data_IF_244049807467
#
_entry.id   IF_244049807467
#
_cell.length_a   1.000
_cell.length_b   1.000
_cell.length_c   1.000
_cell.angle_alpha   90.00
_cell.angle_beta   90.00
_cell.angle_gamma   90.00
#
_symmetry.space_group_name_H-M   'P 1'
#
loop_
_entity.id
_entity.type
_entity.pdbx_description
1 polymer ?
#
# COMPACT_ATOMS: atom_id res chain seq x y z
N UNK A 1 0.70 -2.29 -18.75
CA UNK A 1 1.39 -1.76 -18.25
C UNK A 1 1.38 -2.21 -16.63
N UNK A 2 2.62 -2.62 -15.84
CA UNK A 2 2.61 -2.68 -14.63
C UNK A 2 3.30 -1.96 -13.88
N UNK A 3 2.72 -1.25 -13.20
CA UNK A 3 3.76 -0.49 -12.13
C UNK A 3 3.19 -0.77 -10.46
N UNK A 4 4.24 -0.18 -9.69
CA UNK A 4 3.93 -0.33 -8.54
C UNK A 4 4.02 1.47 -7.63
N UNK A 5 3.17 1.50 -7.04
CA UNK A 5 2.71 2.85 -6.18
C UNK A 5 4.25 2.87 -4.95
N UNK A 6 5.00 3.92 -4.69
CA UNK A 6 5.25 4.30 -3.64
C UNK A 6 4.96 5.76 -3.15
N UNK A 7 4.17 5.56 -1.56
CA UNK A 7 3.54 6.67 -1.16
C UNK A 7 4.83 7.17 -0.40
N UNK A 8 5.47 7.55 -0.86
CA UNK A 8 7.01 8.32 0.67
C UNK A 8 6.96 9.96 -0.04
N UNK A 9 5.90 11.27 -0.34
CA UNK A 9 5.85 11.94 0.00
C UNK A 9 5.03 12.51 0.71
N UNK A 10 4.95 13.64 1.69
CA UNK A 10 4.37 14.24 2.95
C UNK A 10 2.81 15.33 2.03
N UNK A 11 1.95 15.05 2.64
CA UNK A 11 0.93 16.04 1.87
C UNK A 11 -0.44 15.27 1.60
N UNK A 12 -0.99 16.12 1.12
CA UNK A 12 -2.85 15.57 0.46
C UNK A 12 -2.58 14.10 -0.68
N UNK A 13 -1.55 13.63 -0.33
CA UNK A 13 -0.72 12.35 -1.52
C UNK A 13 -2.52 10.96 -1.38
N UNK A 14 -2.25 10.72 -0.07
CA UNK A 14 -3.42 9.38 0.37
C UNK A 14 -4.67 9.98 -0.10
N UNK A 15 -5.25 11.20 0.89
CA UNK A 15 -6.88 11.47 0.88
C UNK A 15 -6.88 12.65 -0.89
N UNK A 16 -5.90 12.73 -1.28
CA UNK A 16 -6.21 13.19 -2.83
C UNK A 16 -6.18 12.65 -3.97
N UNK A 17 -4.64 11.85 -3.71
CA UNK A 17 -4.30 11.14 -5.46
C UNK A 17 -4.81 9.95 -5.01
N UNK A 18 -4.30 9.26 -3.75
CA UNK A 18 -4.70 7.94 -3.49
C UNK A 18 -6.41 8.18 -3.57
N UNK A 19 -7.60 8.21 -2.48
CA UNK A 19 -8.64 8.09 -2.67
C UNK A 19 -9.66 9.24 -3.52
N UNK A 20 -9.08 9.88 -4.44
CA UNK A 20 -9.82 10.76 -4.76
C UNK A 20 -9.23 10.83 -6.70
N UNK A 21 -8.30 9.88 -7.04
CA UNK A 21 -8.13 9.77 -8.20
C UNK A 21 -8.18 7.94 -8.65
N UNK A 22 -6.60 7.64 -7.78
CA UNK A 22 -6.73 6.45 -8.47
C UNK A 22 -7.42 5.39 -7.84
N UNK A 23 -7.81 5.70 -6.49
CA UNK A 23 -8.57 4.36 -6.24
C UNK A 23 -9.80 4.56 -6.37
N UNK A 24 -10.74 5.62 -7.26
CA UNK A 24 -12.08 5.31 -7.98
C UNK A 24 -11.81 4.98 -9.02
N UNK A 25 -10.67 5.22 -10.09
CA UNK A 25 -10.30 4.58 -11.27
C UNK A 25 -9.98 3.12 -11.39
N UNK A 26 -9.35 2.77 -10.04
CA UNK A 26 -9.02 1.10 -9.60
C UNK A 26 -10.77 0.52 -9.49
N UNK A 27 -11.27 0.57 -9.38
CA UNK A 27 -12.96 0.27 -8.84
C UNK A 27 -13.59 0.49 -10.02
N UNK A 28 -13.51 1.44 -10.77
CA UNK A 28 -14.37 1.44 -11.88
C UNK A 28 -13.11 0.58 -13.44
N UNK A 29 -12.47 -0.15 -13.09
CA UNK A 29 -11.37 -0.32 -13.98
C UNK A 29 -11.09 0.57 -15.59
N UNK A 30 -10.85 1.60 -15.06
CA UNK A 30 -10.65 2.74 -16.11
C UNK A 30 -8.95 3.16 -15.89
N UNK A 31 -8.29 2.81 -14.67
CA UNK A 31 -7.01 3.35 -14.63
C UNK A 31 -6.25 3.08 -15.63
N UNK A 32 -5.90 2.26 -16.62
CA UNK A 32 -5.41 1.96 -17.69
C UNK A 32 -4.22 1.26 -17.60
N UNK A 33 -3.73 1.18 -16.30
CA UNK A 33 -1.90 0.45 -16.02
C UNK A 33 -2.80 -0.62 -14.84
N UNK A 34 -2.04 -1.81 -14.51
CA UNK A 34 -1.98 -2.76 -13.79
C UNK A 34 -1.19 -2.59 -12.83
N UNK A 35 -1.97 -2.15 -11.26
CA UNK A 35 -1.06 -1.95 -10.13
C UNK A 35 -0.93 -3.56 -9.41
N UNK A 36 0.44 -3.44 -9.74
CA UNK A 36 1.12 -4.60 -8.86
C UNK A 36 1.38 -4.73 -7.22
N UNK A 37 1.34 -3.71 -6.73
CA UNK A 37 2.13 -3.15 -5.14
C UNK A 37 1.71 -1.84 -4.90
N UNK A 38 1.74 -1.76 -3.70
CA UNK A 38 1.45 -0.69 -3.34
C UNK A 38 2.55 -0.31 -1.57
N UNK A 39 3.29 0.64 -1.78
CA UNK A 39 4.27 0.68 -0.60
C UNK A 39 4.08 2.15 0.34
N UNK A 40 3.90 1.87 1.53
CA UNK A 40 3.28 3.74 2.50
C UNK A 40 4.20 3.52 3.13
N UNK A 41 4.91 4.85 2.94
CA UNK A 41 5.88 5.25 4.39
C UNK A 41 5.13 6.71 4.95
N UNK A 42 5.76 6.53 6.80
CA UNK A 42 5.27 7.99 7.18
C UNK A 42 3.94 7.99 7.86
N UNK A 43 2.94 8.91 7.55
CA UNK A 43 2.00 9.40 7.77
C UNK A 43 0.64 8.38 6.65
N UNK A 44 1.68 8.42 5.68
CA UNK A 44 0.64 7.11 4.64
C UNK A 44 0.23 5.83 5.19
N UNK A 45 0.85 5.75 6.00
CA UNK A 45 0.40 4.53 7.00
C UNK A 45 -1.09 4.20 7.07
N UNK A 46 -1.32 5.29 7.64
CA UNK A 46 -2.61 5.24 8.49
C UNK A 46 -3.88 5.48 7.25
N UNK A 47 -3.38 5.68 6.28
CA UNK A 47 -4.43 5.11 4.90
C UNK A 47 -5.11 3.62 5.26
N UNK A 48 -4.24 2.72 5.60
CA UNK A 48 -4.25 1.07 5.63
C UNK A 48 -4.88 0.25 7.32
N UNK A 49 -4.87 1.58 8.11
CA UNK A 49 -5.54 1.69 9.41
C UNK A 49 -7.02 0.97 9.45
N UNK A 50 -7.85 -0.43 10.08
CA UNK A 50 -8.69 -1.02 10.07
C UNK A 50 -9.95 0.64 10.02
N UNK A 51 -10.77 0.22 9.74
CA UNK A 51 -12.13 0.87 9.50
C UNK A 51 -11.69 2.86 8.55
N UNK A 52 -10.30 2.70 8.40
CA UNK A 52 -10.21 3.54 7.11
C UNK A 52 -11.11 3.58 6.14
N UNK A 53 -11.98 4.60 5.82
CA UNK A 53 -12.49 4.27 4.42
C UNK A 53 -11.96 4.06 3.04
N UNK A 54 -10.64 4.61 3.07
CA UNK A 54 -9.80 4.76 1.77
C UNK A 54 -9.16 3.15 1.80
N UNK A 55 -8.77 3.13 3.29
CA UNK A 55 -8.35 2.09 3.39
C UNK A 55 -9.54 0.65 3.15
N UNK A 56 -10.28 0.70 3.50
CA UNK A 56 -11.47 -0.35 3.26
C UNK A 56 -11.65 -0.84 2.13
N UNK A 57 -11.79 0.57 1.02
CA UNK A 57 -12.09 -0.29 -0.54
C UNK A 57 -10.72 -0.23 -1.03
N UNK A 58 -10.08 0.31 -0.38
CA UNK A 58 -8.33 -0.18 -1.23
C UNK A 58 -7.94 -1.76 -0.83
N UNK A 59 -8.28 -2.53 0.00
CA UNK A 59 -8.24 -3.77 -0.08
C UNK A 59 -8.96 -4.71 -0.52
N UNK A 60 -10.15 -4.22 -0.38
CA UNK A 60 -11.44 -5.18 -1.11
C UNK A 60 -10.72 -4.90 -2.91
N UNK A 61 -10.35 -3.98 -3.64
CA UNK A 61 -9.84 -3.75 -4.57
C UNK A 61 -8.59 -4.75 -4.64
N UNK A 62 -7.46 -4.55 -3.83
CA UNK A 62 -6.69 -5.13 -3.63
C UNK A 62 -6.62 -6.73 -3.53
N UNK A 63 -7.45 -7.22 -3.26
CA UNK A 63 -7.80 -8.59 -2.86
C UNK A 63 -8.39 -9.23 -4.40
N UNK A 64 -9.06 -8.31 -5.21
CA UNK A 64 -9.83 -8.86 -6.24
C UNK A 64 -8.15 -9.01 -7.52
N UNK A 65 -7.86 -7.86 -7.54
CA UNK A 65 -6.48 -7.97 -8.28
C UNK A 65 -5.18 -8.56 -8.39
N UNK A 66 -5.41 -8.54 -6.87
CA UNK A 66 -4.09 -9.29 -6.35
C UNK A 66 -2.37 -8.23 -6.32
N UNK A 67 -3.11 -7.00 -6.25
CA UNK A 67 -2.03 -5.81 -5.30
C UNK A 67 -1.89 -6.16 -4.17
N UNK A 68 -0.23 -6.35 -3.89
CA UNK A 68 0.41 -6.10 -2.93
C UNK A 68 0.03 -4.58 -2.41
N UNK A 69 -0.39 -4.94 -1.12
CA UNK A 69 -0.78 -3.23 0.13
C UNK A 69 0.29 -3.71 1.22
N UNK A 70 1.42 -2.58 1.18
CA UNK A 70 2.67 -3.04 2.10
C UNK A 70 2.99 -1.76 2.98
N UNK A 71 3.15 -1.67 4.22
CA UNK A 71 3.81 -0.70 5.08
C UNK A 71 4.91 -1.13 5.39
N UNK A 72 5.54 0.34 5.46
CA UNK A 72 6.93 0.38 6.19
C UNK A 72 7.21 -0.29 7.41
N UNK A 73 7.72 -0.84 7.65
CA UNK A 73 8.04 -1.67 9.35
C UNK A 73 8.16 -0.53 10.03
N UNK A 74 9.48 -0.07 10.35
CA UNK A 74 9.64 1.38 11.28
C UNK A 74 8.14 2.47 11.43
N UNK A 75 8.17 2.91 10.33
CA UNK A 75 6.62 3.85 10.14
C UNK A 75 5.29 3.26 10.76
N UNK A 76 5.48 1.65 10.92
CA UNK A 76 4.11 1.00 10.79
C UNK A 76 4.40 0.56 12.58
N UNK A 77 5.33 0.62 12.99
CA UNK A 77 5.68 -0.04 14.38
C UNK A 77 5.19 1.55 15.13
N UNK A 78 6.33 2.69 14.85
CA UNK A 78 5.95 4.01 15.13
C UNK A 78 4.56 4.13 15.51
N UNK A 79 3.59 4.04 14.54
CA UNK A 79 2.20 3.98 14.34
C UNK A 79 1.34 3.30 14.98
N UNK A 80 1.64 2.39 16.08
CA UNK A 80 0.62 1.15 16.49
C UNK A 80 0.62 0.03 15.70
N UNK A 81 0.52 0.24 14.08
CA UNK A 81 0.12 -0.62 13.20
C UNK A 81 0.81 -1.46 12.64
N UNK A 82 1.39 -1.92 13.46
CA UNK A 82 2.98 -3.29 13.46
C UNK A 82 3.31 -3.48 14.90
N UNK A 83 3.12 -4.68 14.91
CA UNK A 83 4.05 -5.43 16.56
C UNK A 83 5.18 -6.23 16.01
N UNK A 84 6.15 -6.38 17.11
CA UNK A 84 7.19 -6.70 16.80
C UNK A 84 8.30 -5.90 16.74
N UNK A 85 9.31 -6.70 16.01
CA UNK A 85 11.04 -5.84 15.50
C UNK A 85 10.99 -5.18 14.28
N UNK A 86 11.37 -3.69 13.73
CA UNK A 86 12.05 -3.77 12.71
C UNK A 86 12.27 -5.35 11.27
N UNK A 87 12.51 -5.78 10.73
CA UNK A 87 12.35 -6.64 9.61
C UNK A 87 11.60 -8.22 9.69
N UNK A 88 11.29 -8.14 11.35
CA UNK A 88 10.22 -9.32 11.70
C UNK A 88 9.33 -8.65 12.04
N UNK A 89 8.00 -7.34 11.71
CA UNK A 89 7.00 -7.12 12.14
C UNK A 89 5.83 -7.65 11.44
N UNK A 90 4.82 -7.46 12.42
CA UNK A 90 3.13 -8.55 12.10
C UNK A 90 2.29 -7.17 12.22
N UNK A 91 1.82 -7.23 11.20
CA UNK A 91 0.20 -6.38 10.75
C UNK A 91 -0.56 -6.31 12.28
N UNK A 92 -1.30 -5.16 12.53
CA UNK A 92 -1.40 -5.13 13.90
C UNK A 92 -2.74 -3.65 13.86
N UNK A 93 -3.81 -3.79 14.04
CA UNK A 93 -5.02 -3.05 13.60
C UNK A 93 -4.95 -2.35 12.34
N UNK A 94 -4.92 -2.92 11.42
CA UNK A 94 -4.62 -2.43 9.73
C UNK A 94 -5.87 -3.77 8.86
N UNK A 95 -6.26 -2.99 8.02
CA UNK A 95 -7.01 -3.95 7.00
C UNK A 95 -6.91 -5.01 6.80
N UNK A 96 -7.82 -5.50 5.96
CA UNK A 96 -7.02 -7.03 5.49
C UNK A 96 -6.32 -7.56 4.48
N UNK A 97 -5.34 -8.22 4.33
CA UNK A 97 -4.09 -8.31 3.20
C UNK A 97 -3.43 -7.60 3.15
N UNK A 98 -2.75 -6.53 4.81
CA UNK A 98 -1.51 -5.42 4.57
C UNK A 98 0.02 -6.35 4.77
N UNK A 99 0.70 -6.53 4.43
CA UNK A 99 1.98 -6.57 4.57
C UNK A 99 2.36 -5.40 5.51
N UNK A 100 3.58 -6.36 6.63
CA UNK A 100 4.55 -4.86 6.68
C UNK A 100 5.85 -5.40 6.35
N UNK A 101 6.45 -4.52 6.03
CA UNK A 101 8.09 -4.86 5.02
C UNK A 101 9.14 -3.62 5.20
N UNK A 102 10.39 -3.96 4.76
CA UNK A 102 11.02 -2.49 4.20
C UNK A 102 11.31 -3.18 2.79
N UNK A 103 12.25 -2.18 1.98
CA UNK A 103 12.48 -2.71 0.38
C UNK A 103 13.22 -4.16 0.33
N UNK A 104 13.59 -4.90 0.46
CA UNK A 104 14.36 -6.16 0.51
C UNK A 104 12.84 -6.98 0.19
N UNK A 105 11.56 -6.80 1.03
CA UNK A 105 10.57 -7.43 1.28
C UNK A 105 9.86 -7.52 0.27
N UNK A 106 9.75 -5.78 0.08
CA UNK A 106 8.94 -5.16 -1.72
C UNK A 106 8.98 -6.18 -2.28
N UNK A 107 10.90 -6.28 -2.87
CA UNK A 107 11.43 -6.76 -3.57
C UNK A 107 11.07 -8.02 -4.00
N UNK A 108 11.22 -9.11 -2.86
CA UNK A 108 10.83 -10.29 -2.81
C UNK A 108 9.51 -10.48 -3.38
N UNK A 109 8.68 -9.67 -2.43
CA UNK A 109 7.09 -9.75 -2.63
C UNK A 109 6.39 -9.70 -4.10
N UNK A 110 7.30 -8.90 -5.05
CA UNK A 110 6.89 -8.38 -6.46
C UNK A 110 7.77 -9.17 -7.18
N UNK A 111 8.84 -10.33 -7.03
CA UNK A 111 9.81 -10.76 -8.20
C UNK A 111 9.20 -12.02 -8.60
N UNK A 112 7.89 -12.57 -8.42
CA UNK A 112 7.01 -12.90 -9.16
C UNK A 112 5.68 -12.43 -10.27
N UNK A 113 5.82 -11.42 -9.79
CA UNK A 113 4.41 -10.44 -10.39
C UNK A 113 5.43 -8.69 -10.74
N UNK A 114 6.49 -8.81 -11.46
CA UNK A 114 7.32 -7.24 -11.23
C UNK A 114 6.59 -5.90 -12.39
N UNK A 115 6.99 -5.08 -11.28
CA UNK A 115 6.27 -3.50 -12.44
C UNK A 115 7.64 -3.20 -13.89
N UNK A 116 6.45 -2.80 -14.78
CA UNK A 116 7.43 -2.28 -15.25
C UNK A 116 7.88 -0.15 -15.29
N UNK A 117 7.50 0.25 -13.87
CA UNK A 117 7.30 0.89 -13.40
C UNK A 117 7.41 1.45 -12.31
N UNK A 118 8.09 1.73 -11.43
CA UNK A 118 8.09 2.69 -9.90
C UNK A 118 7.69 3.96 -10.12
N UNK A 119 5.62 4.56 -9.47
CA UNK A 119 5.83 6.09 -9.30
C UNK A 119 5.99 5.97 -7.95
N UNK A 120 6.68 7.07 -7.72
CA UNK A 120 6.71 7.70 -6.16
C UNK A 120 5.88 9.01 -6.28
N UNK A 121 4.66 8.83 -5.29
CA UNK A 121 3.90 9.88 -4.87
C UNK A 121 3.84 10.48 -3.52
#
# INVERSE_FOLDING_TARGET
MKIAYVFATSGHNVSYKLGKMILPQLESDDHGAEVVGMFFFDDNTYALRAGDPIGERLAKVAADRGTLLMLCDQCALERQLASGEPRAATPQGTVAGVQIGCFPDLYGALAGNLPDQVITL
#
